data_IF_983903473449
#
_entry.id   IF_983903473449
#
_cell.length_a   1.000
_cell.length_b   1.000
_cell.length_c   1.000
_cell.angle_alpha   90.00
_cell.angle_beta   90.00
_cell.angle_gamma   90.00
#
_symmetry.space_group_name_H-M   'P 1'
#
loop_
_entity.id
_entity.type
_entity.pdbx_description
1 polymer ?
#
# COMPACT_ATOMS: atom_id res chain seq x y z
N UNK A 1 10.30 -2.31 -5.05
CA UNK A 1 9.89 -2.78 -3.92
C UNK A 1 8.61 -1.13 -3.39
N UNK A 2 8.06 -1.91 -2.61
CA UNK A 2 6.40 -0.83 -2.18
C UNK A 2 6.93 0.14 -1.01
N UNK A 3 7.55 -0.32 -0.11
CA UNK A 3 8.08 0.01 1.32
C UNK A 3 8.92 1.73 0.97
N UNK A 4 7.63 2.71 1.63
CA UNK A 4 7.58 4.64 0.91
C UNK A 4 7.65 4.30 -0.09
N UNK A 5 6.76 3.88 -0.92
CA UNK A 5 6.25 4.28 -2.44
C UNK A 5 5.00 5.06 -1.99
N UNK A 6 4.40 5.92 -2.84
CA UNK A 6 3.15 5.67 -3.27
C UNK A 6 2.42 5.31 -4.14
N UNK A 7 1.37 5.00 -4.01
CA UNK A 7 0.43 3.99 -4.93
C UNK A 7 -0.69 4.59 -4.26
N UNK A 8 -2.08 3.98 -5.64
CA UNK A 8 -3.32 4.28 -4.94
C UNK A 8 -4.10 3.53 -5.20
N UNK A 9 -4.99 4.04 -4.10
CA UNK A 9 -6.10 2.81 -3.75
C UNK A 9 -7.48 3.36 -3.51
N UNK A 10 -8.50 2.86 -4.51
CA UNK A 10 -9.77 2.93 -4.52
C UNK A 10 -9.61 4.82 -4.97
N UNK A 11 -8.88 4.97 -5.61
CA UNK A 11 -9.07 6.51 -6.10
C UNK A 11 -7.87 7.49 -5.48
N UNK A 12 -7.44 7.24 -4.39
CA UNK A 12 -6.60 8.10 -3.42
C UNK A 12 -5.54 7.63 -3.05
N UNK A 13 -4.46 8.52 -3.12
CA UNK A 13 -3.03 8.41 -3.42
C UNK A 13 -2.77 7.44 -1.82
N UNK A 14 -1.80 7.18 -1.45
CA UNK A 14 -1.57 7.05 -0.24
C UNK A 14 -0.10 6.81 -0.30
N UNK A 15 0.68 6.59 1.20
CA UNK A 15 2.05 6.45 1.61
C UNK A 15 1.98 4.42 1.86
N UNK A 16 3.10 3.81 1.39
CA UNK A 16 2.88 2.70 1.56
C UNK A 16 4.26 2.73 3.17
N UNK A 17 3.50 2.38 3.93
CA UNK A 17 4.25 2.23 5.33
C UNK A 17 5.35 0.89 5.91
N UNK A 18 4.14 -0.15 5.42
CA UNK A 18 4.85 -1.72 5.85
C UNK A 18 4.18 -2.84 4.77
N UNK A 19 5.13 -3.51 4.45
CA UNK A 19 4.79 -4.57 3.79
C UNK A 19 5.01 -5.95 4.37
N UNK A 20 4.15 -6.72 3.89
CA UNK A 20 3.69 -7.85 4.91
C UNK A 20 4.48 -9.29 3.77
N UNK A 21 4.41 -10.33 4.63
CA UNK A 21 4.76 -11.25 3.76
C UNK A 21 3.64 -12.12 3.09
N UNK A 22 2.52 -12.01 3.65
CA UNK A 22 1.17 -12.47 3.08
C UNK A 22 0.65 -11.67 2.20
N UNK A 23 1.31 -11.10 1.24
CA UNK A 23 0.69 -10.10 0.54
C UNK A 23 -0.27 -8.87 0.71
N UNK A 24 -0.11 -8.22 1.95
CA UNK A 24 -0.41 -7.25 2.43
C UNK A 24 0.26 -6.06 2.69
N UNK A 25 -0.03 -5.20 2.48
CA UNK A 25 0.69 -3.55 2.95
C UNK A 25 -0.14 -2.31 3.52
N UNK A 26 0.45 -1.61 4.61
CA UNK A 26 -0.19 -0.83 4.97
C UNK A 26 0.03 0.37 4.66
N UNK A 27 -0.98 1.29 4.34
CA UNK A 27 -1.25 2.43 3.79
C UNK A 27 -1.13 3.32 4.76
N UNK A 28 -0.84 4.53 5.06
CA UNK A 28 -0.59 5.43 6.22
C UNK A 28 -0.75 4.85 7.18
N UNK A 29 0.26 3.84 8.11
CA UNK A 29 0.01 3.23 8.95
C UNK A 29 -1.40 2.92 9.52
N UNK A 30 -2.59 2.33 8.97
CA UNK A 30 -3.55 2.35 9.70
C UNK A 30 -4.53 1.78 8.48
N UNK A 31 -4.20 1.67 7.57
CA UNK A 31 -4.89 0.72 6.71
C UNK A 31 -4.06 -0.59 5.76
N UNK A 32 -4.41 -1.57 6.42
CA UNK A 32 -4.12 -2.63 5.20
C UNK A 32 -4.88 -3.09 4.32
N UNK A 33 -4.15 -3.54 3.70
CA UNK A 33 -5.20 -3.63 1.91
C UNK A 33 -4.03 -5.10 1.52
N UNK A 34 -4.71 -5.53 0.51
CA UNK A 34 -4.15 -6.56 -0.50
C UNK A 34 -3.28 -6.08 -1.22
N UNK A 35 -1.72 -6.34 -1.89
CA UNK A 35 -0.97 -5.99 -2.84
C UNK A 35 -1.57 -5.58 -3.86
N UNK A 36 -2.23 -6.30 -4.26
CA UNK A 36 -2.89 -6.57 -5.65
C UNK A 36 -4.13 -5.93 -5.82
N UNK A 37 -4.59 -4.70 -4.63
CA UNK A 37 -5.63 -4.09 -4.63
C UNK A 37 -5.05 -2.52 -4.81
N UNK A 38 -3.47 -2.21 -5.01
CA UNK A 38 -2.78 -0.81 -5.17
C UNK A 38 -2.43 -0.84 -6.37
N UNK A 39 -2.28 0.39 -6.60
CA UNK A 39 -1.44 0.76 -8.41
C UNK A 39 -0.33 1.43 -7.57
N UNK A 40 0.65 1.49 -8.46
CA UNK A 40 1.74 2.20 -8.39
C UNK A 40 1.68 3.77 -9.14
N UNK A 41 1.89 4.70 -8.51
CA UNK A 41 1.61 6.18 -8.69
C UNK A 41 2.76 6.78 -10.22
#
# INVERSE_FOLDING_TARGET
MLFGELVKYQGIVHKVTSTYDDGTVDLDHNLNVKRSEVELV
#
